data_IF_217233139083
#
_entry.id   IF_217233139083
#
_cell.length_a   1.000
_cell.length_b   1.000
_cell.length_c   1.000
_cell.angle_alpha   90.00
_cell.angle_beta   90.00
_cell.angle_gamma   90.00
#
_symmetry.space_group_name_H-M   'P 1'
#
loop_
_entity.id
_entity.type
_entity.pdbx_description
1 polymer ?
#
# COMPACT_ATOMS: atom_id res chain seq x y z
N UNK A 1 41.93 1.45 20.09
CA UNK A 1 41.96 2.08 18.68
C UNK A 1 40.70 1.66 18.00
N UNK A 2 40.93 0.40 17.85
CA UNK A 2 39.74 -0.56 17.45
C UNK A 2 38.21 -0.62 17.46
N UNK A 3 38.26 -0.04 19.28
CA UNK A 3 36.28 -0.16 19.79
C UNK A 3 36.08 1.53 18.87
N UNK A 4 36.70 2.01 19.10
CA UNK A 4 36.25 3.61 18.34
C UNK A 4 36.03 3.67 17.30
N UNK A 5 36.95 2.97 16.16
CA UNK A 5 36.47 2.87 14.83
C UNK A 5 35.19 1.86 14.32
N UNK A 6 34.90 0.98 15.67
CA UNK A 6 33.58 0.15 15.42
C UNK A 6 32.19 1.16 15.84
N UNK A 7 32.71 1.46 17.18
CA UNK A 7 31.26 2.59 16.89
C UNK A 7 30.89 3.91 16.33
N UNK A 8 32.30 4.23 15.84
CA UNK A 8 32.18 5.58 14.74
C UNK A 8 31.78 5.25 13.57
N UNK A 9 32.15 3.80 12.52
CA UNK A 9 31.01 3.02 11.73
C UNK A 9 30.18 3.21 11.84
N UNK A 10 29.70 2.37 12.99
CA UNK A 10 27.94 1.83 13.65
C UNK A 10 27.02 2.48 13.15
N UNK A 11 27.94 4.32 14.13
CA UNK A 11 26.94 5.51 14.19
C UNK A 11 26.84 5.95 12.79
N UNK A 12 27.79 6.17 12.24
CA UNK A 12 27.69 6.52 10.59
C UNK A 12 26.75 5.48 9.97
N UNK A 13 26.68 4.51 10.04
CA UNK A 13 26.11 3.33 9.38
C UNK A 13 24.49 3.47 9.57
N UNK A 14 24.29 4.15 10.88
CA UNK A 14 22.47 4.22 11.56
C UNK A 14 22.10 5.55 10.96
N UNK A 15 22.82 6.53 10.89
CA UNK A 15 22.47 8.08 10.50
C UNK A 15 22.14 7.87 8.67
N UNK A 16 22.61 7.01 8.07
CA UNK A 16 22.22 6.73 7.05
C UNK A 16 21.14 5.93 5.91
N UNK A 17 20.50 5.06 7.66
CA UNK A 17 19.14 4.70 7.42
C UNK A 17 18.58 5.44 7.66
N UNK A 18 17.94 6.50 7.29
CA UNK A 18 16.62 7.60 7.55
C UNK A 18 15.59 6.24 7.06
N UNK A 19 14.84 6.15 7.83
CA UNK A 19 13.56 5.72 7.73
C UNK A 19 12.48 6.54 6.67
N UNK A 20 12.67 6.09 5.55
CA UNK A 20 11.36 6.97 4.71
C UNK A 20 10.30 6.44 5.12
N UNK A 21 9.77 7.29 6.15
CA UNK A 21 8.25 6.23 6.30
C UNK A 21 7.48 7.04 5.02
N UNK A 22 7.15 6.08 3.69
CA UNK A 22 5.82 6.43 2.69
C UNK A 22 4.74 7.12 2.92
N UNK A 23 4.38 8.65 3.15
CA UNK A 23 3.54 9.00 4.05
C UNK A 23 1.95 8.76 2.78
N UNK A 24 1.24 7.93 3.12
CA UNK A 24 0.14 6.65 2.74
C UNK A 24 -1.00 7.52 2.80
N UNK A 25 -1.16 8.27 3.75
CA UNK A 25 -2.60 9.00 4.63
C UNK A 25 -2.95 10.48 3.56
N UNK A 26 -3.14 10.34 2.82
CA UNK A 26 -4.15 10.70 1.41
C UNK A 26 -5.59 10.85 1.73
N UNK A 27 -6.02 12.27 2.19
CA UNK A 27 -7.64 12.33 2.53
C UNK A 27 -8.10 11.86 1.32
N UNK A 28 -9.21 10.92 0.96
CA UNK A 28 -10.18 10.66 -0.03
C UNK A 28 -11.07 11.88 0.38
N UNK A 29 -11.56 12.28 -0.64
CA UNK A 29 -13.22 12.78 -0.84
C UNK A 29 -14.05 11.83 -1.08
N UNK A 30 -15.44 11.81 -0.65
CA UNK A 30 -16.29 10.97 -0.72
C UNK A 30 -17.46 10.82 -1.89
N UNK A 31 -16.57 11.37 -3.17
CA UNK A 31 -16.87 10.83 -4.30
C UNK A 31 -17.19 9.20 -4.77
N UNK A 32 -18.24 8.99 -5.28
CA UNK A 32 -18.57 7.30 -5.63
C UNK A 32 -17.92 7.66 -7.26
N UNK A 33 -16.94 7.01 -7.64
CA UNK A 33 -16.35 7.03 -8.90
C UNK A 33 -15.48 5.45 -9.29
N UNK A 34 -16.43 4.74 -8.89
CA UNK A 34 -16.22 3.22 -8.58
C UNK A 34 -15.12 2.57 -9.75
N UNK A 35 -13.83 1.84 -9.08
CA UNK A 35 -12.89 1.22 -9.85
C UNK A 35 -12.93 -0.12 -9.38
N UNK A 36 -12.77 -1.27 -10.36
CA UNK A 36 -12.47 -2.52 -10.41
C UNK A 36 -11.13 -2.57 -10.03
N UNK A 37 -10.57 -2.88 -9.12
CA UNK A 37 -9.15 -2.89 -8.80
C UNK A 37 -8.41 -4.79 -8.61
N UNK A 38 -7.63 -4.99 -9.03
CA UNK A 38 -7.31 -6.71 -9.51
C UNK A 38 -5.83 -6.58 -8.83
N UNK A 39 -5.65 -7.24 -7.83
CA UNK A 39 -4.43 -7.99 -6.77
C UNK A 39 -3.79 -8.77 -7.26
N UNK A 40 -2.74 -9.29 -7.74
CA UNK A 40 -2.35 -10.33 -7.67
C UNK A 40 -1.61 -10.89 -6.04
N UNK A 41 -1.66 -11.62 -5.32
CA UNK A 41 -1.09 -12.32 -4.26
C UNK A 41 -1.05 -13.62 -3.87
N UNK A 42 0.15 -14.32 -3.51
CA UNK A 42 0.46 -15.52 -3.46
C UNK A 42 -0.08 -16.32 -4.64
N UNK A 43 -0.03 -16.01 -5.66
CA UNK A 43 -0.52 -16.41 -7.08
C UNK A 43 -2.19 -16.58 -6.95
N UNK A 44 -2.91 -15.65 -6.59
CA UNK A 44 -4.43 -15.46 -6.45
C UNK A 44 -4.80 -14.59 -6.70
N UNK A 45 -5.45 -13.87 -7.67
CA UNK A 45 -6.10 -13.21 -8.50
C UNK A 45 -7.49 -12.41 -7.71
N UNK A 46 -6.94 -11.13 -6.68
CA UNK A 46 -7.89 -10.61 -5.84
C UNK A 46 -8.88 -9.81 -6.46
N UNK A 47 -10.08 -9.45 -6.86
CA UNK A 47 -10.50 -8.53 -7.48
C UNK A 47 -12.00 -7.25 -6.71
N UNK A 48 -11.45 -6.29 -5.97
CA UNK A 48 -12.50 -5.58 -5.31
C UNK A 48 -12.77 -4.06 -6.44
N UNK A 49 -13.71 -4.27 -5.57
CA UNK A 49 -14.51 -2.60 -5.74
C UNK A 49 -14.35 -1.41 -5.08
N UNK A 50 -13.65 -0.80 -5.18
CA UNK A 50 -13.29 0.60 -4.51
C UNK A 50 -13.72 1.42 -4.79
N UNK A 51 -14.29 2.26 -3.93
CA UNK A 51 -15.82 3.63 -3.62
C UNK A 51 -14.81 4.51 -4.81
N UNK A 52 -13.84 4.55 -5.32
CA UNK A 52 -13.28 5.46 -5.80
C UNK A 52 -11.09 5.44 -6.19
N UNK A 53 -11.05 5.99 -7.23
CA UNK A 53 -9.67 5.89 -7.42
C UNK A 53 -8.54 6.10 -6.56
N UNK A 54 -8.58 7.31 -5.88
CA UNK A 54 -7.97 7.85 -4.44
C UNK A 54 -8.14 6.66 -3.71
N UNK A 55 -9.00 5.91 -3.00
CA UNK A 55 -9.04 5.37 -2.32
C UNK A 55 -8.50 3.78 -2.44
N UNK A 56 -8.43 3.48 -3.68
CA UNK A 56 -7.56 2.03 -4.13
C UNK A 56 -5.91 2.41 -3.98
N UNK A 57 -5.50 3.67 -4.40
CA UNK A 57 -4.16 4.00 -4.49
C UNK A 57 -4.01 4.31 -2.60
N UNK A 58 -5.00 4.76 -1.97
CA UNK A 58 -4.18 4.92 -0.35
C UNK A 58 -4.15 3.53 0.16
N UNK A 59 -5.03 2.40 -0.20
CA UNK A 59 -4.98 1.46 0.20
C UNK A 59 -3.43 0.40 -0.43
N UNK A 60 -3.48 0.93 -2.16
CA UNK A 60 -2.08 0.49 -2.24
C UNK A 60 -0.66 0.67 -1.34
N UNK A 61 -0.75 2.05 -1.32
CA UNK A 61 0.21 2.60 -0.75
C UNK A 61 1.02 1.86 1.23
N UNK A 62 -0.86 1.82 1.74
CA UNK A 62 -0.77 1.32 2.58
C UNK A 62 -0.21 -0.07 3.14
N UNK A 63 -0.72 -0.71 2.64
CA UNK A 63 -0.78 -2.24 2.47
C UNK A 63 0.65 -2.80 1.68
N UNK A 64 1.18 -1.74 0.79
CA UNK A 64 2.27 -2.30 -0.02
C UNK A 64 2.18 -3.02 -1.04
N UNK A 65 0.94 -2.77 -1.63
CA UNK A 65 0.00 -3.46 -2.90
C UNK A 65 0.25 -2.82 -3.76
N UNK A 66 0.58 -3.66 -4.88
CA UNK A 66 -0.11 -3.18 -6.28
C UNK A 66 -1.04 -3.62 -6.95
N UNK A 67 -2.28 -2.82 -6.49
CA UNK A 67 -3.19 -3.01 -7.00
C UNK A 67 -3.30 -2.43 -8.67
N UNK A 68 -4.12 -2.81 -9.66
CA UNK A 68 -3.98 -2.69 -11.13
C UNK A 68 -5.95 -1.89 -11.34
N UNK A 69 -6.34 -0.70 -11.23
CA UNK A 69 -7.39 -0.65 -11.71
C UNK A 69 -8.64 -0.34 -12.88
N UNK A 70 -9.71 -0.67 -12.83
CA UNK A 70 -10.46 -0.48 -14.34
C UNK A 70 -11.31 0.24 -13.58
N UNK A 71 -11.83 1.37 -14.14
CA UNK A 71 -13.22 2.27 -14.06
C UNK A 71 -14.33 1.13 -14.32
N UNK A 72 -15.05 1.94 -13.55
CA UNK A 72 -16.01 0.53 -13.08
C UNK A 72 -16.14 -0.48 -11.63
N UNK A 73 -17.45 -1.18 -11.47
CA UNK A 73 -17.05 -1.91 -10.77
C UNK A 73 -16.63 -2.78 -11.06
N UNK A 74 -16.69 -3.85 -10.23
CA UNK A 74 -15.96 -5.57 -10.46
C UNK A 74 -17.82 -6.37 -10.85
N UNK A 75 -16.91 -7.10 -11.86
CA UNK A 75 -18.24 -8.32 -12.33
C UNK A 75 -18.34 -9.00 -10.99
N UNK A 76 -17.51 -9.39 -10.28
CA UNK A 76 -17.47 -10.31 -9.31
C UNK A 76 -16.76 -9.40 -8.36
N UNK A 77 -16.99 -9.77 -7.09
CA UNK A 77 -15.79 -9.45 -5.79
C UNK A 77 -15.49 -10.33 -5.26
N UNK A 78 -13.84 -11.01 -5.02
CA UNK A 78 -13.42 -11.41 -4.42
C UNK A 78 -13.88 -11.59 -2.97
N UNK A 79 -13.98 -12.71 -1.85
CA UNK A 79 -14.65 -12.90 -0.63
C UNK A 79 -13.33 -12.53 0.06
N UNK A 80 -11.90 -11.95 0.05
CA UNK A 80 -11.07 -11.12 0.74
C UNK A 80 -11.58 -9.78 0.94
N UNK A 81 -12.50 -9.54 -0.23
CA UNK A 81 -12.32 -8.31 0.25
C UNK A 81 -13.21 -7.19 1.27
N UNK A 82 -13.84 -8.30 2.30
CA UNK A 82 -14.05 -7.74 3.35
C UNK A 82 -13.19 -7.30 4.45
N UNK A 83 -12.18 -8.05 4.16
CA UNK A 83 -11.21 -8.02 4.95
C UNK A 83 -10.13 -6.65 4.11
N UNK A 84 -9.90 -6.55 3.29
CA UNK A 84 -9.87 -5.40 2.18
C UNK A 84 -10.54 -3.97 2.86
N UNK A 85 -11.35 -4.15 3.32
CA UNK A 85 -12.11 -2.47 3.00
C UNK A 85 -12.48 -1.87 4.67
N UNK A 86 -11.75 -3.17 5.64
CA UNK A 86 -11.71 -2.84 7.03
C UNK A 86 -10.24 -2.08 7.35
N UNK A 87 -9.73 -2.26 6.38
CA UNK A 87 -8.31 -0.93 6.97
C UNK A 87 -7.88 0.48 6.13
#
# INVERSE_FOLDING_TARGET
MHLAIVLLSLGLFCCIMGAEGTRCNTACTREYNPVCGVLQRRGRRIQCTFSNPCTMRVRSCIANERWVGRSGICAINSPECARIRRS
#
